data_IF_291762827820
#
_entry.id   IF_291762827820
#
_cell.length_a   1.000
_cell.length_b   1.000
_cell.length_c   1.000
_cell.angle_alpha   90.00
_cell.angle_beta   90.00
_cell.angle_gamma   90.00
#
_symmetry.space_group_name_H-M   'P 1'
#
loop_
_entity.id
_entity.type
_entity.pdbx_description
1 polymer ?
#
# COMPACT_ATOMS: atom_id res chain seq x y z
N UNK A 1 -1.17 15.47 -2.66
CA UNK A 1 -0.37 15.18 -1.68
C UNK A 1 -0.72 14.20 -0.97
N UNK A 2 -0.76 12.62 -0.57
CA UNK A 2 -0.89 11.93 0.17
C UNK A 2 -0.54 10.97 0.63
N UNK A 3 -0.25 10.16 2.14
CA UNK A 3 0.19 9.77 2.99
C UNK A 3 -1.00 8.77 4.06
N UNK A 4 -0.55 7.65 4.22
CA UNK A 4 -0.86 6.94 5.34
C UNK A 4 -0.82 6.87 6.75
N UNK A 5 -1.27 6.74 7.57
CA UNK A 5 -0.58 6.98 8.96
C UNK A 5 -1.69 5.60 10.01
N UNK A 6 -1.02 4.87 10.95
CA UNK A 6 -1.40 4.49 12.18
C UNK A 6 -2.70 4.71 12.62
N UNK A 7 -3.91 3.83 12.17
CA UNK A 7 -5.45 4.13 12.37
C UNK A 7 -5.46 5.17 13.94
N UNK A 8 -4.47 4.72 14.94
CA UNK A 8 -4.87 5.39 16.21
C UNK A 8 -3.99 6.76 16.48
N UNK A 9 -3.67 7.53 15.33
CA UNK A 9 -3.25 8.62 14.96
C UNK A 9 -3.79 9.33 13.74
N UNK A 10 -4.93 8.53 13.25
CA UNK A 10 -5.78 9.52 11.83
C UNK A 10 -6.40 10.97 13.09
N UNK A 11 -6.98 10.94 13.78
CA UNK A 11 -7.50 12.52 14.28
C UNK A 11 -6.59 13.34 14.67
N UNK A 12 -4.81 12.31 15.12
CA UNK A 12 -4.22 13.93 15.28
C UNK A 12 -3.73 14.38 14.20
N UNK A 13 -3.46 13.39 13.02
CA UNK A 13 -2.67 13.97 11.59
C UNK A 13 -4.16 14.91 11.06
N UNK A 14 -5.34 14.58 11.06
CA UNK A 14 -5.92 15.19 10.43
C UNK A 14 -6.06 16.72 10.75
N UNK A 15 -6.11 16.65 12.17
CA UNK A 15 -5.72 18.19 12.51
C UNK A 15 -4.65 18.70 12.68
N UNK A 16 -3.71 18.39 12.40
CA UNK A 16 -2.21 18.63 12.30
C UNK A 16 -2.16 19.21 10.85
N UNK A 17 -2.85 18.41 10.22
CA UNK A 17 -2.66 18.66 8.49
C UNK A 17 -3.76 19.83 8.10
N UNK A 18 -4.60 19.88 8.84
CA UNK A 18 -5.43 21.02 8.74
C UNK A 18 -4.91 22.60 9.11
N UNK A 19 -4.44 22.77 9.95
CA UNK A 19 -3.77 23.31 10.90
C UNK A 19 -2.24 23.95 9.48
N UNK A 20 -2.04 22.89 9.62
CA UNK A 20 -0.51 23.19 8.53
C UNK A 20 -1.22 23.95 7.30
N UNK A 21 -2.19 23.74 6.32
CA UNK A 21 -2.80 23.53 5.00
C UNK A 21 -3.82 25.40 5.34
N UNK A 22 -3.63 25.44 6.95
CA UNK A 22 -4.68 27.30 7.28
C UNK A 22 -3.55 27.93 6.89
N UNK A 23 -2.49 27.88 6.70
CA UNK A 23 -1.48 29.18 6.75
C UNK A 23 -1.44 28.79 4.84
N UNK A 24 -1.95 28.01 3.67
CA UNK A 24 -1.38 27.62 2.57
C UNK A 24 -2.97 28.17 1.88
N UNK A 25 -3.97 28.45 2.75
CA UNK A 25 -5.48 28.57 2.29
C UNK A 25 -6.38 27.65 1.95
N UNK A 26 -6.37 27.00 3.17
CA UNK A 26 -7.58 25.78 3.39
C UNK A 26 -8.25 26.35 4.30
N UNK A 27 -9.58 26.76 3.36
CA UNK A 27 -10.84 26.86 4.60
C UNK A 27 -11.23 27.92 4.53
N UNK A 28 -10.71 28.73 3.32
CA UNK A 28 -10.86 29.90 3.25
C UNK A 28 -12.38 30.41 1.60
N UNK A 29 -12.88 31.11 1.83
CA UNK A 29 -13.97 30.89 0.98
C UNK A 29 -13.14 32.01 -0.29
N UNK A 30 -13.14 31.32 -1.52
CA UNK A 30 -12.55 32.22 -2.63
C UNK A 30 -13.21 33.98 -2.32
N UNK A 31 -12.59 34.95 -1.45
CA UNK A 31 -13.15 36.11 -2.44
C UNK A 31 -12.52 36.79 -3.15
N UNK A 32 -12.88 36.67 -4.41
CA UNK A 32 -13.10 37.82 -5.62
C UNK A 32 -11.29 37.31 -6.73
N UNK A 33 -12.36 36.77 -7.67
CA UNK A 33 -11.29 37.92 -8.95
C UNK A 33 -9.98 37.16 -9.54
N UNK A 34 -9.52 35.85 -9.17
CA UNK A 34 -8.28 35.61 -10.21
C UNK A 34 -8.50 33.90 -9.79
N UNK A 35 -9.18 33.44 -11.46
CA UNK A 35 -8.63 33.36 -12.61
C UNK A 35 -7.28 32.20 -12.29
N UNK A 36 -7.75 31.23 -11.96
CA UNK A 36 -6.22 30.03 -12.03
C UNK A 36 -6.70 28.47 -12.12
N UNK A 37 -7.85 28.24 -11.98
CA UNK A 37 -8.56 26.85 -12.30
C UNK A 37 -7.88 25.90 -10.96
N UNK A 38 -7.62 26.39 -10.31
CA UNK A 38 -7.15 25.63 -9.15
C UNK A 38 -8.17 25.82 -8.01
N UNK A 39 -8.98 24.60 -7.63
CA UNK A 39 -10.02 24.24 -6.95
C UNK A 39 -9.80 24.51 -5.39
N UNK A 40 -10.55 25.15 -4.38
CA UNK A 40 -10.19 25.23 -3.13
C UNK A 40 -9.33 24.17 -2.39
N UNK A 41 -8.44 24.28 -1.60
CA UNK A 41 -7.55 23.43 -1.06
C UNK A 41 -8.42 22.55 -0.27
N UNK A 42 -8.53 21.16 -0.47
CA UNK A 42 -9.07 20.07 0.40
C UNK A 42 -8.21 19.11 1.39
N UNK A 43 -8.11 18.61 2.60
CA UNK A 43 -7.91 17.77 3.40
C UNK A 43 -8.72 16.72 3.24
N UNK A 44 -8.71 15.21 2.77
CA UNK A 44 -9.93 14.40 2.78
C UNK A 44 -8.59 13.58 3.71
N UNK A 45 -9.67 12.70 4.22
CA UNK A 45 -9.73 11.47 5.18
C UNK A 45 -10.39 9.96 4.51
N UNK A 46 -9.42 8.85 4.16
CA UNK A 46 -10.30 7.58 4.17
C UNK A 46 -9.69 6.51 5.41
N UNK A 47 -10.52 6.10 5.97
CA UNK A 47 -10.18 4.80 6.94
C UNK A 47 -10.36 3.61 7.12
N UNK A 48 -11.37 3.82 5.38
CA UNK A 48 -11.50 2.01 4.94
C UNK A 48 -10.64 1.46 3.44
N UNK A 49 -8.93 1.89 3.83
CA UNK A 49 -8.29 1.45 3.10
C UNK A 49 -7.37 0.23 4.10
N UNK A 50 -6.49 -0.11 2.74
CA UNK A 50 -6.14 -1.22 3.23
C UNK A 50 -4.43 -0.86 2.43
N UNK A 51 -3.02 -0.98 2.80
CA UNK A 51 -1.45 -0.73 1.88
C UNK A 51 -1.16 -2.07 1.66
N UNK A 52 -1.44 -3.01 0.11
CA UNK A 52 -0.34 -3.70 0.40
C UNK A 52 0.82 -3.93 -0.31
N UNK A 53 1.80 -3.97 -0.14
CA UNK A 53 3.13 -3.88 -0.82
C UNK A 53 4.08 -5.08 -1.01
N UNK A 54 4.64 -5.36 -2.39
CA UNK A 54 5.64 -5.97 -2.55
C UNK A 54 6.86 -5.72 -2.13
N UNK A 55 7.59 -6.15 -1.40
CA UNK A 55 8.70 -5.21 -1.13
C UNK A 55 10.06 -6.44 -1.42
N UNK A 56 11.29 -6.25 -2.22
CA UNK A 56 12.49 -6.76 -2.37
C UNK A 56 13.36 -5.94 -2.97
N UNK A 57 14.52 -6.69 -3.13
CA UNK A 57 15.76 -5.97 -3.82
C UNK A 57 16.00 -6.28 -5.15
N UNK A 58 16.08 -4.88 -6.36
CA UNK A 58 15.95 -4.89 -7.37
C UNK A 58 15.06 -5.43 -8.38
N UNK A 59 13.94 -4.42 -7.67
CA UNK A 59 12.86 -3.73 -8.60
C UNK A 59 12.86 -3.08 -9.95
N UNK A 60 14.05 -2.37 -9.70
CA UNK A 60 14.33 -1.61 -11.20
C UNK A 60 15.28 -2.71 -12.38
N UNK A 61 15.84 -4.18 -11.69
CA UNK A 61 16.01 -4.76 -12.78
C UNK A 61 15.17 -5.63 -13.18
N UNK A 62 14.07 -6.24 -12.04
CA UNK A 62 12.91 -6.56 -12.49
C UNK A 62 11.53 -6.45 -12.96
N UNK A 63 11.74 -5.37 -14.13
CA UNK A 63 10.95 -5.31 -14.64
C UNK A 63 8.89 -5.79 -14.82
N UNK A 64 9.08 -7.01 -14.14
CA UNK A 64 7.80 -8.05 -14.10
C UNK A 64 7.36 -7.99 -12.87
N UNK A 65 7.75 -7.25 -11.94
CA UNK A 65 7.31 -7.39 -10.68
C UNK A 65 5.95 -6.62 -10.24
N UNK A 66 5.96 -5.26 -11.02
CA UNK A 66 4.82 -4.80 -11.59
C UNK A 66 4.20 -5.29 -12.02
N UNK A 67 4.04 -5.23 -13.10
CA UNK A 67 3.27 -6.01 -14.18
C UNK A 67 2.13 -7.44 -13.00
N UNK A 68 2.84 -8.29 -13.02
CA UNK A 68 2.44 -9.69 -12.29
C UNK A 68 1.42 -9.27 -10.91
N UNK A 69 2.03 -7.92 -9.99
CA UNK A 69 1.18 -7.37 -9.12
C UNK A 69 -0.35 -6.93 -9.41
N UNK A 70 -0.20 -5.65 -10.51
CA UNK A 70 -1.33 -5.69 -10.83
C UNK A 70 -2.50 -6.49 -11.60
N UNK A 71 -1.85 -7.39 -12.34
CA UNK A 71 -2.49 -7.98 -12.86
C UNK A 71 -3.07 -9.41 -11.79
N UNK A 72 -2.30 -9.94 -11.17
CA UNK A 72 -2.63 -10.39 -9.65
C UNK A 72 -4.42 -9.66 -9.09
N UNK A 73 -3.98 -8.77 -8.85
CA UNK A 73 -4.78 -7.93 -8.45
C UNK A 73 -6.32 -8.08 -9.35
N UNK A 74 -5.93 -7.14 -10.74
CA UNK A 74 -6.96 -6.89 -11.31
C UNK A 74 -8.24 -8.60 -11.69
N UNK A 75 -7.02 -9.95 -11.88
CA UNK A 75 -8.05 -11.00 -11.47
C UNK A 75 -8.69 -11.59 -10.25
N UNK A 76 -8.09 -10.73 -9.52
CA UNK A 76 -9.51 -10.94 -8.14
C UNK A 76 -10.19 -9.62 -8.54
N UNK A 77 -10.68 -8.58 -9.33
CA UNK A 77 -11.15 -7.88 -9.65
C UNK A 77 -11.37 -6.97 -8.35
N UNK A 78 -9.97 -6.66 -7.68
CA UNK A 78 -9.48 -5.46 -7.09
C UNK A 78 -9.05 -4.20 -7.41
N UNK A 79 -9.86 -2.89 -6.61
CA UNK A 79 -9.56 -1.59 -7.56
C UNK A 79 -8.61 -1.53 -6.82
N UNK A 80 -7.47 -0.84 -7.57
CA UNK A 80 -6.40 -0.06 -7.17
C UNK A 80 -7.01 1.78 -7.01
N UNK A 81 -6.46 2.06 -5.49
CA UNK A 81 -7.02 3.61 -5.55
C UNK A 81 -6.06 4.59 -5.23
N UNK A 82 -4.55 3.58 -5.18
CA UNK A 82 -3.53 4.64 -5.57
C UNK A 82 -2.09 3.51 -5.33
N UNK A 83 -1.32 3.99 -6.29
CA UNK A 83 0.13 3.30 -6.30
C UNK A 83 1.27 4.21 -6.04
N UNK A 84 2.26 3.61 -5.49
CA UNK A 84 3.10 4.65 -4.61
C UNK A 84 4.86 3.37 -4.83
N UNK A 85 6.13 3.82 -5.55
CA UNK A 85 7.29 3.27 -5.43
C UNK A 85 8.13 3.43 -5.00
N UNK A 86 9.28 2.93 -4.62
CA UNK A 86 10.53 3.38 -4.23
C UNK A 86 10.98 2.16 -4.50
N UNK A 87 12.61 2.57 -4.43
CA UNK A 87 13.61 1.76 -5.00
C UNK A 87 13.21 0.32 -4.90
N UNK A 88 12.90 -0.22 -3.91
CA UNK A 88 12.67 -1.49 -3.32
C UNK A 88 11.30 -2.00 -3.20
N UNK A 89 9.62 -1.39 -3.11
CA UNK A 89 9.24 -1.54 -3.24
C UNK A 89 7.84 -1.42 -3.80
N UNK A 90 6.37 -2.28 -4.13
CA UNK A 90 5.29 -1.40 -4.91
C UNK A 90 4.54 -1.50 -3.70
N UNK A 91 4.18 -0.54 -3.69
CA UNK A 91 2.82 -0.58 -2.64
C UNK A 91 1.45 0.39 -3.25
N UNK A 92 0.11 -0.90 -3.34
CA UNK A 92 -1.11 -0.40 -3.16
C UNK A 92 -1.86 0.18 -2.61
N UNK A 93 -3.15 0.62 -2.60
CA UNK A 93 -3.96 1.35 -1.42
C UNK A 93 -4.89 0.78 -1.95
N UNK A 94 -6.02 0.08 -1.70
CA UNK A 94 -7.12 -0.58 -2.12
C UNK A 94 -8.30 -0.99 -0.72
N UNK A 95 -9.29 -0.54 -1.65
CA UNK A 95 -10.58 -1.33 -0.09
C UNK A 95 -10.23 -1.95 1.01
N UNK A 96 -10.30 -1.55 2.06
CA UNK A 96 -9.78 -2.77 3.09
C UNK A 96 -10.79 -3.85 3.31
N UNK A 97 -12.03 -3.77 2.26
CA UNK A 97 -12.80 -5.45 2.81
C UNK A 97 -11.79 -6.56 1.39
N UNK A 98 -11.00 -6.34 0.92
CA UNK A 98 -10.17 -6.56 -0.45
C UNK A 98 -8.97 -7.49 0.44
N UNK A 99 -8.08 -6.97 2.01
CA UNK A 99 -7.15 -6.94 2.15
C UNK A 99 -6.58 -8.63 2.22
N UNK A 100 -7.28 -9.57 2.71
CA UNK A 100 -7.09 -10.70 2.96
C UNK A 100 -7.32 -11.42 1.56
N UNK A 101 -8.05 -11.47 0.57
CA UNK A 101 -8.30 -11.38 -0.97
C UNK A 101 -6.88 -10.78 -1.45
N UNK A 102 -6.32 -9.94 -1.42
CA UNK A 102 -4.95 -9.51 -2.20
C UNK A 102 -4.22 -10.30 -1.67
N UNK A 103 -3.69 -10.12 -0.26
CA UNK A 103 -3.01 -10.81 0.56
C UNK A 103 -2.40 -12.46 -0.32
N UNK A 104 -3.86 -13.12 -0.19
CA UNK A 104 -3.63 -15.03 -0.20
C UNK A 104 -3.09 -14.34 -2.09
N UNK A 105 -3.60 -14.15 -2.55
CA UNK A 105 -3.59 -14.29 -4.60
C UNK A 105 -2.28 -13.44 -4.56
N UNK A 106 -1.55 -12.54 -4.08
CA UNK A 106 -0.29 -11.74 -3.87
C UNK A 106 0.64 -13.01 -3.76
N UNK A 107 0.38 -13.79 -2.35
CA UNK A 107 1.61 -14.36 -1.98
C UNK A 107 1.69 -15.20 -2.84
N UNK A 108 1.01 -16.02 -3.18
CA UNK A 108 0.22 -17.01 -4.08
C UNK A 108 0.95 -17.15 -5.54
N UNK A 109 0.68 -16.08 -6.14
CA UNK A 109 1.19 -15.75 -7.51
C UNK A 109 2.91 -15.04 -7.19
N UNK A 110 3.43 -14.72 -6.26
CA UNK A 110 4.56 -14.75 -5.85
C UNK A 110 5.63 -16.04 -5.49
N UNK A 111 5.00 -17.06 -5.26
CA UNK A 111 5.20 -18.30 -4.40
C UNK A 111 5.79 -18.28 -2.74
N UNK A 112 5.51 -17.24 -2.13
CA UNK A 112 5.83 -16.69 -1.19
C UNK A 112 5.01 -17.73 0.21
N UNK A 113 4.48 -18.51 0.32
CA UNK A 113 3.21 -19.55 1.02
C UNK A 113 4.45 -20.77 1.55
N UNK A 114 5.21 -20.67 1.27
CA UNK A 114 6.50 -22.42 1.55
C UNK A 114 7.34 -21.64 2.58
N UNK A 115 6.96 -22.07 4.13
CA UNK A 115 7.84 -22.02 4.75
C UNK A 115 8.51 -23.42 4.50
N UNK A 116 9.77 -23.61 4.07
CA UNK A 116 10.30 -24.50 3.81
C UNK A 116 10.54 -25.47 5.37
N UNK A 117 10.15 -26.26 6.20
CA UNK A 117 10.92 -26.63 7.31
C UNK A 117 12.03 -26.61 7.36
N UNK A 118 12.89 -25.88 8.41
CA UNK A 118 14.28 -25.92 8.52
C UNK A 118 14.88 -27.40 8.47
N UNK A 119 15.58 -27.73 7.44
CA UNK A 119 16.48 -28.93 7.45
C UNK A 119 17.49 -28.71 8.27
N UNK A 120 17.29 -29.17 9.47
CA UNK A 120 18.04 -29.14 10.61
C UNK A 120 17.93 -30.47 11.89
N UNK A 121 17.48 -31.61 11.48
CA UNK A 121 18.27 -32.40 12.19
C UNK A 121 18.07 -34.00 11.45
N UNK A 122 19.21 -34.03 10.70
CA UNK A 122 19.02 -35.69 10.52
C UNK A 122 19.26 -36.42 11.41
N UNK A 123 18.03 -37.08 10.95
CA UNK A 123 17.77 -38.43 12.03
C UNK A 123 19.26 -39.76 11.72
N UNK A 124 19.82 -39.24 12.81
CA UNK A 124 21.30 -39.94 12.57
C UNK A 124 21.10 -41.14 13.87
N UNK A 125 20.00 -41.94 13.21
CA UNK A 125 20.14 -43.09 14.05
C UNK A 125 18.53 -44.15 13.43
N UNK A 126 19.46 -45.19 12.86
CA UNK A 126 18.63 -46.30 12.49
C UNK A 126 19.60 -47.26 11.24
N UNK A 127 20.67 -47.60 12.06
CA UNK A 127 20.69 -48.92 10.95
C UNK A 127 20.61 -50.25 11.52
N UNK A 128 18.92 -50.65 11.00
CA UNK A 128 18.57 -52.21 11.67
C UNK A 128 18.74 -52.87 10.78
N UNK A 129 19.98 -53.61 10.98
CA UNK A 129 20.09 -55.09 10.67
C UNK A 129 20.73 -55.05 9.17
#
# INVERSE_FOLDING_TARGET
ISFTVPKNDGARAIRLTKKAASGLGYGKPNHGHLASGLGELQVLEDSDISRVSIVGVGMKTHSGVAAKMFETLADEKINIEMISTSEISISCIIKKKFAEAALRALHQKFGLGHRKPNHGLLASGLNKK
#
